data_IF_804473893319
#
_entry.id   IF_804473893319
#
_cell.length_a   1.000
_cell.length_b   1.000
_cell.length_c   1.000
_cell.angle_alpha   90.00
_cell.angle_beta   90.00
_cell.angle_gamma   90.00
#
_symmetry.space_group_name_H-M   'P 1'
#
loop_
_entity.id
_entity.type
_entity.pdbx_description
1 polymer ?
#
# COMPACT_ATOMS: atom_id res chain seq x y z
N UNK A 1 16.94 7.12 18.73
CA UNK A 1 15.67 6.89 17.93
C UNK A 1 16.26 7.74 16.65
N UNK A 2 16.58 7.46 15.55
CA UNK A 2 16.87 7.95 14.15
C UNK A 2 15.82 7.57 13.59
N UNK A 3 15.37 8.95 12.64
CA UNK A 3 14.37 9.41 11.78
C UNK A 3 14.79 8.34 10.80
N UNK A 4 14.02 7.51 9.88
CA UNK A 4 14.60 7.05 9.01
C UNK A 4 13.25 7.74 7.82
N UNK A 5 13.62 8.24 7.04
CA UNK A 5 13.06 8.44 5.80
C UNK A 5 11.66 9.92 5.88
N UNK A 6 12.22 10.69 5.99
CA UNK A 6 11.94 11.54 5.28
C UNK A 6 11.33 11.43 3.74
N UNK A 7 10.22 10.61 3.48
CA UNK A 7 9.61 10.68 1.95
C UNK A 7 9.03 12.32 1.70
N UNK A 8 9.79 13.02 1.17
CA UNK A 8 9.03 14.76 0.60
C UNK A 8 8.63 14.29 -0.35
N UNK A 9 7.16 13.82 -0.59
CA UNK A 9 6.57 14.23 -1.82
C UNK A 9 6.89 15.63 -1.86
N UNK A 10 7.68 16.03 -3.72
CA UNK A 10 7.52 17.29 -3.64
C UNK A 10 6.40 17.80 -4.34
N UNK A 11 5.68 19.05 -3.29
CA UNK A 11 4.30 19.43 -3.70
C UNK A 11 3.84 20.06 -1.98
N UNK A 12 2.76 21.07 -2.12
CA UNK A 12 3.20 21.89 -0.82
C UNK A 12 2.43 21.14 0.30
N UNK A 13 1.32 20.32 0.15
CA UNK A 13 0.36 19.56 0.42
C UNK A 13 0.51 17.72 1.08
N UNK A 14 1.72 16.93 0.52
CA UNK A 14 1.78 16.13 0.92
C UNK A 14 2.99 15.27 1.63
N UNK A 15 2.90 15.66 2.97
CA UNK A 15 3.21 15.56 3.64
C UNK A 15 3.14 13.93 4.64
N UNK A 16 3.66 13.05 4.39
CA UNK A 16 3.65 11.85 4.48
C UNK A 16 4.90 11.53 5.78
N UNK A 17 4.83 11.43 6.74
CA UNK A 17 5.66 11.07 7.63
C UNK A 17 5.77 9.19 7.95
N UNK A 18 6.93 8.87 7.32
CA UNK A 18 7.12 7.11 7.66
C UNK A 18 8.32 7.31 9.02
N UNK A 19 7.74 7.05 10.37
CA UNK A 19 8.67 6.88 11.44
C UNK A 19 8.75 5.23 11.54
N UNK A 20 10.22 4.74 11.29
CA UNK A 20 10.44 3.48 11.46
C UNK A 20 11.31 3.30 12.68
N UNK A 21 11.92 2.73 13.78
CA UNK A 21 13.32 2.05 14.73
C UNK A 21 13.99 1.61 13.34
N UNK A 22 15.26 1.83 12.95
CA UNK A 22 16.17 1.24 12.41
C UNK A 22 17.57 1.13 13.65
N UNK A 23 17.68 -0.09 12.96
CA UNK A 23 19.03 -0.59 13.64
C UNK A 23 19.52 -1.14 12.01
N UNK A 24 20.17 -1.07 11.08
CA UNK A 24 20.99 -2.08 10.18
C UNK A 24 20.16 -2.86 9.42
N UNK A 25 19.10 -3.71 9.56
CA UNK A 25 18.09 -4.14 8.90
C UNK A 25 17.94 -4.23 7.19
N UNK A 26 17.87 -5.28 7.09
CA UNK A 26 17.53 -6.01 5.44
C UNK A 26 16.25 -4.90 5.03
N UNK A 27 16.27 -4.53 4.10
CA UNK A 27 14.94 -3.65 3.45
C UNK A 27 13.99 -4.43 2.92
N UNK A 28 13.06 -4.34 3.77
CA UNK A 28 11.86 -5.64 3.40
C UNK A 28 10.81 -4.86 2.20
N UNK A 29 10.50 -3.76 1.90
CA UNK A 29 9.80 -3.15 1.20
C UNK A 29 10.64 -2.04 0.53
N UNK A 30 10.41 -1.39 -0.53
CA UNK A 30 11.09 -0.79 -1.28
C UNK A 30 10.44 0.11 -2.17
N UNK A 31 9.92 1.13 -1.87
CA UNK A 31 9.13 1.79 -3.11
C UNK A 31 9.80 2.83 -3.69
N UNK A 32 9.82 3.13 -5.29
CA UNK A 32 10.65 3.93 -5.68
C UNK A 32 10.12 4.54 -6.85
N UNK A 33 10.25 6.06 -7.15
CA UNK A 33 8.98 6.91 -7.76
C UNK A 33 7.78 6.28 -8.07
N UNK A 34 6.77 6.82 -7.22
CA UNK A 34 5.66 5.81 -6.82
C UNK A 34 4.69 6.99 -7.21
N UNK A 35 3.97 6.92 -8.26
CA UNK A 35 2.74 8.21 -8.68
C UNK A 35 1.71 7.24 -8.80
N UNK A 36 0.46 8.22 -8.57
CA UNK A 36 -1.09 7.84 -8.41
C UNK A 36 -1.98 9.32 -8.57
N UNK A 37 -2.17 8.70 -10.05
CA UNK A 37 -2.87 9.79 -10.50
C UNK A 37 -4.63 8.92 -10.87
N UNK A 38 -5.79 9.50 -10.44
CA UNK A 38 -7.06 8.55 -10.77
C UNK A 38 -7.65 9.62 -11.56
N UNK A 39 -8.48 9.37 -13.00
CA UNK A 39 -8.84 9.83 -13.77
C UNK A 39 -9.03 9.32 -15.11
N UNK A 40 -9.82 9.40 -16.27
CA UNK A 40 -9.85 8.55 -17.03
C UNK A 40 -8.58 8.28 -17.96
N UNK A 41 -7.60 9.43 -17.59
CA UNK A 41 -6.32 8.89 -18.81
C UNK A 41 -5.39 9.13 -17.47
N UNK A 42 -4.73 8.63 -16.74
CA UNK A 42 -3.32 9.30 -15.69
C UNK A 42 -2.24 9.70 -16.55
N UNK A 43 -2.06 8.42 -17.41
CA UNK A 43 -0.94 8.43 -18.07
C UNK A 43 -0.32 9.97 -18.92
N UNK A 44 -1.41 10.02 -19.75
CA UNK A 44 -1.10 11.76 -20.23
C UNK A 44 -0.53 12.69 -19.05
N UNK A 45 -1.49 12.75 -17.69
CA UNK A 45 -1.14 13.26 -16.75
C UNK A 45 -0.06 13.46 -15.96
N UNK A 46 0.75 12.36 -16.27
CA UNK A 46 2.05 11.59 -15.27
C UNK A 46 2.90 12.92 -15.61
N UNK A 47 3.00 13.14 -17.00
CA UNK A 47 4.55 14.35 -17.37
C UNK A 47 3.57 15.68 -17.00
N UNK A 48 2.52 16.17 -17.00
CA UNK A 48 2.47 17.02 -16.77
C UNK A 48 2.23 17.40 -15.18
N UNK A 49 2.53 16.72 -14.35
CA UNK A 49 2.36 16.25 -12.76
C UNK A 49 3.97 16.56 -12.50
N UNK A 50 4.88 15.90 -13.63
CA UNK A 50 6.35 16.15 -13.31
C UNK A 50 7.15 16.94 -13.66
N UNK A 51 6.28 18.04 -14.55
CA UNK A 51 6.48 19.18 -14.89
C UNK A 51 5.90 20.22 -14.04
N UNK A 52 5.78 19.79 -12.96
CA UNK A 52 5.27 20.40 -11.63
C UNK A 52 3.93 21.43 -11.60
N UNK A 53 2.29 20.81 -12.30
CA UNK A 53 1.18 21.01 -12.47
C UNK A 53 0.73 20.73 -11.30
N UNK A 54 -0.12 21.41 -10.24
CA UNK A 54 -0.03 21.06 -9.21
C UNK A 54 -1.32 20.39 -8.85
N UNK A 55 -1.49 19.90 -7.90
CA UNK A 55 -2.86 18.98 -7.65
C UNK A 55 -4.23 19.75 -7.72
N UNK A 56 -4.44 21.18 -7.77
CA UNK A 56 -5.32 21.57 -7.71
C UNK A 56 -5.61 21.85 -9.32
N UNK A 57 -4.37 22.40 -9.62
CA UNK A 57 -4.79 22.53 -11.17
C UNK A 57 -4.97 21.43 -11.99
N UNK A 58 -4.56 20.00 -11.64
CA UNK A 58 -4.58 19.15 -12.25
C UNK A 58 -6.17 18.51 -12.01
N UNK A 59 -6.84 18.69 -10.93
CA UNK A 59 -8.09 18.46 -10.46
C UNK A 59 -9.43 19.41 -11.05
N UNK A 60 -8.69 20.81 -10.94
CA UNK A 60 -9.76 21.80 -11.74
C UNK A 60 -9.61 21.82 -13.20
N UNK A 61 -8.54 21.64 -13.97
CA UNK A 61 -8.40 22.16 -15.45
C UNK A 61 -9.04 20.78 -15.95
N UNK A 62 -8.43 20.02 -15.21
CA UNK A 62 -7.76 17.63 -16.13
C UNK A 62 -8.80 17.07 -15.44
N UNK A 63 -9.77 17.25 -14.56
CA UNK A 63 -10.43 16.45 -14.01
C UNK A 63 -10.01 15.47 -13.54
N UNK A 64 -8.92 15.34 -12.80
CA UNK A 64 -7.69 14.33 -12.44
C UNK A 64 -7.57 14.48 -10.58
N UNK A 65 -7.20 13.58 -10.10
CA UNK A 65 -7.24 13.50 -8.62
C UNK A 65 -5.57 13.14 -8.37
N UNK A 66 -4.42 13.59 -7.85
CA UNK A 66 -3.10 13.41 -7.49
C UNK A 66 -3.52 12.43 -6.24
N UNK A 67 -3.27 11.29 -6.15
CA UNK A 67 -3.39 10.75 -5.13
C UNK A 67 -1.78 10.31 -4.37
N UNK A 68 -0.65 10.26 -5.22
CA UNK A 68 1.00 9.95 -4.56
C UNK A 68 1.61 10.84 -5.87
N UNK A 69 2.53 11.39 -5.06
CA UNK A 69 3.44 12.34 -6.19
C UNK A 69 5.14 12.05 -5.97
N UNK A 70 5.75 10.72 -6.44
CA UNK A 70 7.51 10.84 -6.41
C UNK A 70 7.52 10.11 -5.05
N UNK A 71 6.65 8.93 -4.44
CA UNK A 71 7.35 8.56 -3.27
C UNK A 71 8.53 7.70 -3.51
N UNK A 72 9.24 7.75 -2.50
CA UNK A 72 10.69 7.11 -2.68
C UNK A 72 10.66 6.74 -0.98
N UNK A 73 10.20 5.34 -0.69
CA UNK A 73 10.45 4.39 0.90
C UNK A 73 11.34 3.59 0.85
N UNK A 74 12.16 3.51 1.98
CA UNK A 74 12.67 2.36 2.81
C UNK A 74 11.90 1.87 3.95
N UNK A 75 11.69 0.78 3.85
CA UNK A 75 11.07 -0.12 5.21
C UNK A 75 11.79 -1.50 5.85
N UNK A 76 12.48 -1.55 6.93
CA UNK A 76 13.32 -2.40 6.82
C UNK A 76 12.71 -3.67 7.84
N UNK A 77 12.96 -4.62 8.00
CA UNK A 77 12.26 -5.99 8.71
C UNK A 77 12.22 -5.87 9.80
N UNK A 78 11.27 -6.41 10.45
CA UNK A 78 10.97 -7.13 11.79
C UNK A 78 10.92 -5.22 12.61
N UNK A 79 10.21 -4.73 12.41
CA UNK A 79 9.46 -3.58 13.11
C UNK A 79 8.23 -3.18 12.46
N UNK A 80 7.49 -2.00 13.23
CA UNK A 80 6.65 -1.24 13.05
C UNK A 80 6.92 0.08 12.13
N UNK A 81 6.33 0.47 11.08
CA UNK A 81 6.48 1.84 10.72
C UNK A 81 4.77 2.43 10.68
N UNK A 82 5.25 3.43 10.78
CA UNK A 82 3.89 4.36 11.07
C UNK A 82 3.64 5.52 9.65
N UNK A 83 2.74 5.52 9.11
CA UNK A 83 2.14 6.70 7.94
C UNK A 83 1.45 7.33 8.66
N UNK A 84 2.13 8.93 8.46
CA UNK A 84 0.99 9.38 9.31
C UNK A 84 1.48 10.72 8.18
N UNK A 85 -0.44 11.90 8.20
CA UNK A 85 -0.27 12.70 7.33
C UNK A 85 -1.60 13.31 7.82
N UNK A 86 -2.50 14.25 7.03
CA UNK A 86 -3.37 14.49 7.17
C UNK A 86 -4.89 13.80 6.23
N UNK A 87 -5.87 14.21 6.52
CA UNK A 87 -6.81 13.67 5.75
C UNK A 87 -6.63 13.85 3.89
N UNK A 88 -6.80 12.85 3.51
CA UNK A 88 -6.53 13.31 1.85
C UNK A 88 -5.24 13.22 1.67
N UNK A 89 -4.07 12.95 2.62
CA UNK A 89 -3.01 12.91 1.94
C UNK A 89 -2.29 11.52 1.46
N UNK A 90 -3.52 10.99 1.26
CA UNK A 90 -2.34 9.44 0.32
C UNK A 90 -2.04 8.19 1.37
N UNK A 91 -2.11 8.45 2.51
CA UNK A 91 -2.07 7.17 3.04
C UNK A 91 -2.26 5.85 2.81
N UNK A 92 -3.54 6.16 2.88
CA UNK A 92 -4.72 4.58 2.43
C UNK A 92 -4.48 4.55 1.09
N UNK A 93 -4.09 4.72 0.10
CA UNK A 93 -3.77 4.76 -1.36
C UNK A 93 -2.21 3.67 -1.29
N UNK A 94 -1.01 4.93 -0.70
CA UNK A 94 0.45 4.60 -0.22
C UNK A 94 0.01 2.67 0.11
N UNK A 95 -0.28 2.22 1.09
CA UNK A 95 -0.67 1.19 1.91
C UNK A 95 -1.45 0.16 0.70
N UNK A 96 -2.67 0.68 0.01
CA UNK A 96 -3.10 -0.56 -0.58
C UNK A 96 -2.30 -0.60 -2.28
N UNK A 97 -0.76 0.49 -2.54
CA UNK A 97 -0.17 -0.09 -3.59
C UNK A 97 0.61 -1.42 -3.06
N UNK A 98 1.08 -1.60 -1.61
CA UNK A 98 1.79 -2.44 -1.43
C UNK A 98 1.54 -3.63 -1.28
N UNK A 99 0.37 -3.95 -1.24
CA UNK A 99 -0.30 -5.11 -1.90
C UNK A 99 -0.97 -5.51 -3.21
N UNK A 100 -0.36 -4.36 -3.60
CA UNK A 100 -1.80 -4.28 -5.41
C UNK A 100 -2.62 -4.42 -5.43
N UNK A 101 -3.56 -3.78 -4.37
CA UNK A 101 -4.81 -3.36 -4.18
C UNK A 101 -5.13 -2.25 -5.47
N UNK A 102 -4.31 -1.68 -5.52
CA UNK A 102 -4.46 -0.29 -6.62
C UNK A 102 -2.91 -0.32 -7.30
N UNK A 103 -3.40 -0.38 -8.37
CA UNK A 103 -2.42 0.08 -9.69
C UNK A 103 -1.74 1.11 -9.75
N UNK A 104 -0.38 1.48 -9.54
CA UNK A 104 -0.13 2.66 -9.57
C UNK A 104 -0.03 3.41 -11.49
N UNK A 105 0.14 4.39 -11.36
CA UNK A 105 0.40 5.51 -12.38
C UNK A 105 1.58 5.06 -13.14
N UNK A 106 2.59 5.39 -12.16
CA UNK A 106 4.53 4.95 -12.52
C UNK A 106 5.03 4.55 -11.02
N UNK A 107 6.25 4.35 -11.37
CA UNK A 107 6.91 3.38 -10.08
C UNK A 107 6.85 2.06 -9.96
N UNK A 108 7.52 1.83 -8.77
CA UNK A 108 7.86 0.23 -8.79
C UNK A 108 7.71 0.07 -6.93
N UNK A 109 6.87 -1.39 -6.73
CA UNK A 109 7.06 -2.00 -5.49
C UNK A 109 7.78 -2.74 -4.97
N UNK A 110 8.80 -2.87 -4.31
CA UNK A 110 9.60 -4.01 -4.46
C UNK A 110 9.60 -4.61 -3.09
N UNK A 111 9.31 -6.31 -2.74
CA UNK A 111 9.03 -6.48 -1.06
C UNK A 111 10.04 -7.86 -1.56
N UNK A 112 10.67 -7.99 -0.10
CA UNK A 112 12.13 -9.23 -0.31
C UNK A 112 12.34 -8.57 -1.45
N UNK A 113 13.19 -8.21 -2.02
CA UNK A 113 13.28 -8.00 -3.11
C UNK A 113 13.37 -8.71 -4.58
N UNK A 114 11.83 -8.87 -4.90
CA UNK A 114 10.44 -8.71 -5.37
C UNK A 114 9.54 -8.10 -6.05
N UNK A 115 9.71 -7.15 -7.64
CA UNK A 115 8.55 -6.43 -7.75
C UNK A 115 7.22 -6.68 -7.95
N UNK A 116 6.43 -6.36 -6.83
CA UNK A 116 5.15 -6.58 -6.79
C UNK A 116 4.44 -6.43 -8.15
N UNK A 117 4.86 -5.49 -8.77
CA UNK A 117 4.23 -4.82 -9.94
C UNK A 117 4.65 -5.61 -11.29
N UNK A 118 5.12 -6.34 -10.95
CA UNK A 118 5.26 -7.45 -11.92
C UNK A 118 5.32 -8.93 -12.11
N UNK A 119 4.28 -9.19 -10.80
CA UNK A 119 3.89 -10.66 -10.25
C UNK A 119 2.91 -10.75 -11.29
N UNK A 120 2.29 -11.74 -12.23
CA UNK A 120 1.42 -12.04 -12.60
C UNK A 120 -0.04 -12.65 -11.50
N UNK A 121 -1.11 -12.62 -12.05
CA UNK A 121 -2.26 -12.93 -11.54
C UNK A 121 -2.33 -14.23 -10.04
N UNK A 122 -1.39 -15.22 -10.95
CA UNK A 122 -1.30 -16.26 -9.52
C UNK A 122 -0.14 -16.00 -8.89
N UNK A 123 1.15 -15.64 -9.29
CA UNK A 123 1.96 -15.02 -8.06
C UNK A 123 0.76 -14.17 -7.25
N UNK A 124 0.91 -12.63 -8.07
CA UNK A 124 -0.06 -12.34 -6.97
C UNK A 124 -0.86 -12.57 -6.04
N UNK A 125 -1.72 -13.77 -5.82
CA UNK A 125 -2.82 -14.08 -4.97
C UNK A 125 -1.81 -14.79 -4.63
N UNK A 126 -1.07 -15.67 -4.55
CA UNK A 126 -0.25 -16.43 -3.44
C UNK A 126 0.72 -15.64 -2.30
N UNK A 127 0.92 -14.05 -3.28
CA UNK A 127 1.47 -13.61 -2.60
C UNK A 127 0.87 -12.90 -1.50
N UNK A 128 -0.75 -12.82 -1.86
CA UNK A 128 -1.46 -11.63 -1.03
C UNK A 128 -2.33 -13.04 -0.13
N UNK A 129 -1.70 -14.21 -0.21
CA UNK A 129 -2.68 -15.08 0.36
C UNK A 129 -1.43 -15.48 1.59
N UNK A 130 -0.22 -15.37 1.19
CA UNK A 130 0.92 -15.70 1.83
C UNK A 130 1.80 -15.02 2.68
N UNK A 131 1.64 -13.65 2.04
CA UNK A 131 3.28 -12.93 2.65
C UNK A 131 2.45 -11.35 3.03
N UNK A 132 1.13 -10.82 2.35
CA UNK A 132 0.32 -9.60 2.96
C UNK A 132 -0.61 -10.23 3.03
N UNK A 133 -1.29 -8.91 4.44
CA UNK A 133 -2.01 -8.71 5.16
C UNK A 133 -2.48 -7.80 5.29
N UNK A 134 -3.81 -7.29 5.27
CA UNK A 134 -4.32 -5.57 5.49
C UNK A 134 -5.79 -5.83 6.10
N UNK A 135 -6.09 -5.29 7.22
CA UNK A 135 -6.53 -4.45 8.43
C UNK A 135 -7.24 -3.70 7.83
N UNK A 136 -8.56 -3.60 7.49
CA UNK A 136 -9.16 -2.41 6.67
C UNK A 136 -10.21 -1.72 7.73
N UNK A 137 -10.51 -0.45 7.68
CA UNK A 137 -10.97 0.32 8.69
C UNK A 137 -12.41 0.32 9.01
N UNK A 138 -13.44 -0.34 7.93
CA UNK A 138 -14.36 -0.92 7.99
C UNK A 138 -14.08 -2.17 8.49
N UNK A 139 -14.60 -2.66 9.02
CA UNK A 139 -14.48 -4.22 9.70
C UNK A 139 -14.23 -5.43 8.54
N UNK A 140 -14.75 -5.12 7.14
CA UNK A 140 -14.42 -6.10 5.88
C UNK A 140 -14.74 -7.70 6.32
N UNK A 141 -15.59 -7.69 7.33
CA UNK A 141 -16.25 -8.63 7.35
C UNK A 141 -17.32 -9.14 6.26
N UNK A 142 -17.64 -10.89 5.96
CA UNK A 142 -18.59 -11.18 5.18
C UNK A 142 -20.14 -11.25 5.84
N UNK A 143 -20.83 -10.59 5.48
CA UNK A 143 -21.81 -10.18 6.38
C UNK A 143 -22.96 -11.65 6.35
N UNK A 144 -22.82 -12.59 5.45
CA UNK A 144 -23.66 -13.58 5.47
C UNK A 144 -22.76 -14.83 5.91
N UNK A 145 -21.73 -14.74 6.46
CA UNK A 145 -20.81 -15.72 7.30
C UNK A 145 -20.77 -15.56 8.89
N UNK A 146 -21.27 -16.50 9.76
CA UNK A 146 -20.68 -16.29 11.19
C UNK A 146 -19.53 -15.91 11.75
N UNK A 147 -19.63 -15.46 12.87
CA UNK A 147 -18.24 -14.58 13.56
C UNK A 147 -17.26 -15.96 13.57
N UNK A 148 -17.73 -17.30 13.63
CA UNK A 148 -16.29 -18.19 13.74
C UNK A 148 -15.80 -18.44 12.01
N UNK A 149 -16.63 -18.27 11.16
CA UNK A 149 -16.41 -18.22 9.95
C UNK A 149 -15.71 -17.34 9.19
N UNK A 150 -16.03 -15.80 9.94
CA UNK A 150 -15.04 -14.56 9.33
C UNK A 150 -13.59 -14.82 10.07
N UNK A 151 -13.71 -14.91 11.25
CA UNK A 151 -12.38 -15.52 12.57
C UNK A 151 -11.57 -16.11 11.54
N UNK A 152 -11.67 -17.50 10.46
CA UNK A 152 -11.10 -18.38 10.50
C UNK A 152 -10.98 -18.47 8.54
N UNK A 153 -11.30 -17.51 8.17
CA UNK A 153 -11.36 -17.01 6.73
C UNK A 153 -10.12 -16.85 5.68
N UNK A 154 -9.25 -16.55 6.82
CA UNK A 154 -7.72 -16.14 6.29
C UNK A 154 -7.20 -17.68 6.15
N UNK A 155 -7.00 -18.13 7.30
CA UNK A 155 -7.08 -19.81 7.46
C UNK A 155 -7.07 -21.27 6.17
N UNK A 156 -8.89 -20.78 6.03
CA UNK A 156 -9.36 -21.43 5.24
C UNK A 156 -8.96 -21.07 3.72
N UNK A 157 -8.78 -20.00 3.42
CA UNK A 157 -7.87 -19.33 2.07
C UNK A 157 -6.90 -20.25 1.84
N UNK A 158 -6.14 -20.18 2.65
CA UNK A 158 -4.61 -20.79 3.04
C UNK A 158 -4.64 -22.27 2.87
N UNK A 159 -6.02 -22.72 2.51
CA UNK A 159 -6.12 -24.53 2.74
C UNK A 159 -6.12 -24.98 3.78
N UNK A 160 -6.14 -24.50 4.80
CA UNK A 160 -5.92 -25.46 6.53
C UNK A 160 -7.47 -25.89 6.77
N UNK A 161 -7.82 -27.11 7.15
CA UNK A 161 -8.51 -28.08 7.11
C UNK A 161 -9.69 -26.78 8.18
N UNK A 162 -11.20 -27.12 8.25
CA UNK A 162 -11.77 -25.96 9.02
C UNK A 162 -12.04 -26.18 10.39
N UNK A 163 -11.78 -27.50 11.29
CA UNK A 163 -11.40 -28.14 12.05
C UNK A 163 -10.54 -27.84 12.64
N UNK A 164 -9.19 -27.69 12.19
CA UNK A 164 -7.84 -27.06 12.68
C UNK A 164 -8.11 -25.68 12.60
N UNK A 165 -8.33 -24.75 11.71
CA UNK A 165 -8.46 -23.34 11.54
C UNK A 165 -9.61 -22.84 12.88
N UNK A 166 -10.55 -23.66 13.22
CA UNK A 166 -11.31 -23.54 14.56
C UNK A 166 -10.42 -23.39 15.90
N UNK A 167 -9.64 -24.25 15.82
CA UNK A 167 -8.67 -24.80 17.26
C UNK A 167 -7.82 -23.49 17.31
N UNK A 168 -7.51 -22.89 16.07
CA UNK A 168 -6.69 -22.22 16.54
C UNK A 168 -7.19 -20.41 16.75
N UNK A 169 -8.58 -20.48 16.16
CA UNK A 169 -8.87 -19.25 16.52
C UNK A 169 -9.72 -19.06 18.03
N UNK A 170 -9.85 -20.15 18.53
CA UNK A 170 -10.80 -20.75 19.71
C UNK A 170 -9.23 -20.43 21.00
N UNK A 171 -8.20 -19.60 20.62
CA UNK A 171 -7.12 -19.65 21.30
C UNK A 171 -6.66 -17.82 21.17
#
# INVERSE_FOLDING_TARGET
LSLIGLARATGSDFKVIVVGLANNMETKIEIKHLYKIFGDDPQTMLQKVRDGVSKDELNDQYNHVLGLSDINLKMPAKGIQVVMGLSGSGKSTLIRHINRLIEPTAGEVWIDGENVLSMDEKTLRDFRRNRASMVFQKFALLPHRTVMENTIYGLAIQGMAEKKAEKHASH
#
